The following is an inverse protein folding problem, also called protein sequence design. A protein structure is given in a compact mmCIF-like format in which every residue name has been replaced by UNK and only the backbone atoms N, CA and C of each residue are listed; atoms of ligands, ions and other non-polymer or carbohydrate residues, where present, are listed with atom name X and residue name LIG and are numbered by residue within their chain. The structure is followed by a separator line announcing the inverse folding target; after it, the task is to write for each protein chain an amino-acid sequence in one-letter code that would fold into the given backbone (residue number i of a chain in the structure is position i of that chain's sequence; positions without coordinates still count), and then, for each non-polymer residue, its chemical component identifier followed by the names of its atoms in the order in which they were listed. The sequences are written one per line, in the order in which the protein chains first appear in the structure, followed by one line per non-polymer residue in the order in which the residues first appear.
data_IF_165151695826
#
_entry.id   IF_165151695826
#
_cell.length_a   1.000
_cell.length_b   1.000
_cell.length_c   1.000
_cell.angle_alpha   90.00
_cell.angle_beta   90.00
_cell.angle_gamma   90.00
#
_symmetry.space_group_name_H-M   'P 1'
#
loop_
_entity.id
_entity.type
_entity.pdbx_description
1 polymer ?
#
# COMPACT_ATOMS: atom_id res chain seq x y z
N UNK A 1 14.40 1.43 -61.57
CA UNK A 1 13.93 1.15 -60.57
C UNK A 1 13.89 0.37 -59.09
N UNK A 2 14.91 0.87 -58.22
CA UNK A 2 15.65 0.37 -56.75
C UNK A 2 15.45 1.10 -55.58
N UNK A 3 14.86 2.17 -55.78
CA UNK A 3 14.84 3.02 -54.64
C UNK A 3 13.72 2.71 -53.49
N UNK A 4 13.05 1.87 -53.57
CA UNK A 4 11.71 1.51 -52.83
C UNK A 4 12.48 0.37 -51.89
N UNK A 5 12.76 -0.70 -52.67
CA UNK A 5 13.49 -1.90 -51.45
C UNK A 5 14.68 -1.18 -50.80
N UNK A 6 15.72 -0.45 -51.45
CA UNK A 6 16.64 0.11 -50.19
C UNK A 6 16.28 1.18 -49.14
N UNK A 7 15.03 1.28 -49.48
CA UNK A 7 14.22 2.68 -47.88
C UNK A 7 13.71 1.42 -46.98
N UNK A 8 13.13 0.42 -47.90
CA UNK A 8 12.06 -0.90 -46.88
C UNK A 8 13.36 -0.85 -45.91
N UNK A 9 14.15 -1.74 -46.01
CA UNK A 9 15.43 -2.25 -45.51
C UNK A 9 16.41 -1.14 -44.69
N UNK A 10 16.14 0.34 -44.79
CA UNK A 10 16.90 1.45 -44.12
C UNK A 10 16.24 1.46 -42.85
N UNK A 11 14.51 1.35 -43.54
CA UNK A 11 13.64 1.46 -42.32
C UNK A 11 13.50 0.50 -41.31
N UNK A 12 13.99 -0.84 -41.71
CA UNK A 12 14.04 -2.20 -40.41
C UNK A 12 15.16 -1.95 -39.76
N UNK A 13 16.26 -1.78 -40.75
CA UNK A 13 17.33 -1.62 -40.07
C UNK A 13 17.37 -0.88 -38.67
N UNK A 14 16.69 0.54 -39.42
CA UNK A 14 15.99 1.62 -38.12
C UNK A 14 15.99 0.93 -36.63
N UNK A 15 14.40 0.64 -36.99
CA UNK A 15 13.88 -0.33 -35.91
C UNK A 15 14.38 -1.45 -35.18
N UNK A 16 15.28 -2.26 -35.84
CA UNK A 16 15.70 -3.17 -35.36
C UNK A 16 16.43 -2.19 -34.45
N UNK A 17 17.41 -1.11 -34.50
CA UNK A 17 18.59 -0.68 -33.72
C UNK A 17 17.76 -0.16 -32.32
N UNK A 18 16.42 0.36 -32.69
CA UNK A 18 15.54 1.22 -31.64
C UNK A 18 15.17 -0.24 -30.61
N UNK A 19 14.58 -1.09 -30.96
CA UNK A 19 14.32 -2.05 -30.65
C UNK A 19 15.60 -2.81 -29.60
N UNK A 20 16.46 -2.81 -30.18
CA UNK A 20 17.43 -3.31 -29.37
C UNK A 20 18.11 -2.68 -28.40
N UNK A 21 18.30 -1.32 -28.44
CA UNK A 21 18.07 0.09 -27.57
C UNK A 21 17.39 -0.35 -26.31
N UNK A 22 15.63 -0.47 -26.93
CA UNK A 22 14.80 -0.44 -25.84
C UNK A 22 14.96 -1.80 -25.02
N UNK A 23 15.46 -2.60 -25.28
CA UNK A 23 15.78 -4.13 -25.03
C UNK A 23 16.71 -3.64 -23.80
N UNK A 24 17.97 -3.48 -23.92
CA UNK A 24 19.21 -2.87 -23.44
C UNK A 24 18.80 -1.98 -21.96
N UNK A 25 17.74 -1.32 -22.06
CA UNK A 25 17.11 -0.12 -21.40
C UNK A 25 16.07 -0.92 -20.45
N UNK A 26 15.62 -1.73 -20.74
CA UNK A 26 14.73 -2.72 -20.32
C UNK A 26 15.82 -3.87 -18.86
N UNK A 27 16.64 -4.44 -19.32
CA UNK A 27 17.52 -4.92 -18.78
C UNK A 27 17.90 -4.32 -17.95
N UNK A 28 18.74 -3.14 -18.22
CA UNK A 28 19.17 -2.22 -17.18
C UNK A 28 18.33 -1.44 -16.43
N UNK A 29 17.16 -1.58 -16.36
CA UNK A 29 15.95 -1.04 -15.67
C UNK A 29 15.61 -2.23 -14.74
N UNK A 30 16.20 -3.78 -15.23
CA UNK A 30 15.72 -4.69 -14.18
C UNK A 30 16.59 -4.85 -13.44
N UNK A 31 17.89 -4.58 -13.42
CA UNK A 31 19.17 -4.43 -12.58
C UNK A 31 19.28 -3.48 -11.40
N UNK A 32 18.63 -2.28 -12.14
CA UNK A 32 18.61 -1.50 -11.20
C UNK A 32 17.20 -1.64 -9.80
N UNK A 33 16.35 -2.02 -10.48
CA UNK A 33 15.26 -2.92 -9.62
C UNK A 33 15.51 -3.51 -8.66
N UNK A 34 16.98 -4.60 -9.09
CA UNK A 34 17.03 -6.02 -7.69
C UNK A 34 18.21 -5.01 -6.93
N UNK A 35 18.80 -3.76 -7.32
CA UNK A 35 19.63 -3.48 -6.72
C UNK A 35 19.32 -2.75 -5.75
N UNK A 36 17.85 -1.86 -6.27
CA UNK A 36 16.79 -1.46 -4.86
C UNK A 36 16.37 -2.27 -4.25
N UNK A 37 15.81 -3.22 -4.54
CA UNK A 37 15.44 -4.24 -3.86
C UNK A 37 16.44 -4.72 -2.65
N UNK A 38 17.62 -5.24 -3.05
CA UNK A 38 18.43 -5.93 -2.03
C UNK A 38 19.00 -4.44 -0.91
N UNK A 39 18.89 -3.10 -1.47
CA UNK A 39 18.80 -2.10 -0.52
C UNK A 39 18.08 -2.22 0.75
N UNK A 40 16.57 -2.02 0.00
CA UNK A 40 16.02 -2.29 0.61
C UNK A 40 15.56 -3.17 1.97
N UNK A 41 15.76 -4.30 1.48
CA UNK A 41 16.13 -5.74 2.17
C UNK A 41 17.34 -5.64 3.75
N UNK A 42 18.41 -5.20 2.92
CA UNK A 42 19.35 -4.46 4.29
C UNK A 42 19.00 -3.25 5.01
N UNK A 43 18.35 -2.79 4.43
CA UNK A 43 17.60 -1.27 5.57
C UNK A 43 16.73 -1.76 6.32
N UNK A 44 15.89 -2.93 5.90
CA UNK A 44 14.94 -3.63 7.18
C UNK A 44 15.52 -4.27 7.92
N UNK A 45 16.92 -5.16 7.54
CA UNK A 45 17.69 -5.92 8.66
C UNK A 45 18.29 -4.82 9.44
N UNK A 46 18.59 -3.89 8.97
CA UNK A 46 19.57 -2.61 10.73
C UNK A 46 18.51 -2.22 10.74
N UNK A 47 17.15 -2.10 10.52
CA UNK A 47 16.26 -2.23 11.26
C UNK A 47 15.85 -1.66 12.38
N UNK A 48 15.64 -0.87 13.98
CA UNK A 48 15.37 -0.99 14.91
C UNK A 48 13.98 -2.51 14.86
N UNK A 49 13.83 -3.37 15.84
CA UNK A 49 13.56 -4.71 16.07
C UNK A 49 11.54 -4.06 15.79
N UNK A 50 11.56 -2.67 16.66
CA UNK A 50 9.99 -2.25 16.51
C UNK A 50 9.74 -2.28 15.22
N UNK A 51 10.46 -1.40 14.10
CA UNK A 51 10.21 -1.03 12.73
C UNK A 51 10.26 -2.27 11.71
N UNK A 52 11.05 -3.50 12.03
CA UNK A 52 11.18 -4.52 11.53
C UNK A 52 9.50 -5.31 11.83
N UNK A 53 9.45 -5.54 13.24
CA UNK A 53 8.08 -6.26 13.49
C UNK A 53 7.13 -5.13 13.02
N UNK A 54 7.10 -3.99 12.60
CA UNK A 54 6.02 -3.95 12.27
C UNK A 54 5.84 -3.27 10.29
N UNK A 55 6.72 -3.55 9.60
CA UNK A 55 7.00 -4.01 8.46
C UNK A 55 6.27 -5.15 8.00
N UNK A 56 6.75 -6.32 9.09
CA UNK A 56 6.19 -7.47 8.92
C UNK A 56 4.55 -7.72 8.73
N UNK A 57 4.33 -7.03 10.52
CA UNK A 57 2.96 -7.09 10.85
C UNK A 57 2.08 -6.55 9.41
N UNK A 58 2.41 -5.38 8.81
CA UNK A 58 1.63 -5.04 8.02
C UNK A 58 1.34 -5.68 6.88
N UNK A 59 2.89 -6.52 6.29
CA UNK A 59 2.40 -7.70 5.29
C UNK A 59 1.20 -8.30 5.16
N UNK A 60 0.86 -8.72 6.40
CA UNK A 60 -0.40 -9.58 6.51
C UNK A 60 -1.92 -8.88 5.67
N UNK A 61 -1.54 -8.01 5.56
CA UNK A 61 -2.61 -7.16 4.96
C UNK A 61 -2.45 -7.80 3.54
N UNK A 62 -4.14 -7.84 2.92
CA UNK A 62 -4.00 -7.79 1.76
C UNK A 62 -4.04 -6.82 0.63
N UNK A 63 -2.61 -6.54 -0.33
CA UNK A 63 -2.22 -5.66 -1.01
C UNK A 63 -1.18 -4.93 -0.37
N UNK A 64 -0.62 -5.30 0.83
CA UNK A 64 0.39 -4.40 1.63
C UNK A 64 1.63 -5.85 1.03
N UNK A 65 2.41 -5.19 0.04
CA UNK A 65 3.39 -5.90 0.07
C UNK A 65 4.74 -5.07 0.62
N UNK A 66 5.54 -5.88 0.95
CA UNK A 66 7.38 -5.31 0.96
C UNK A 66 7.62 -3.90 0.83
N UNK A 67 7.75 -3.32 -0.10
CA UNK A 67 7.91 -1.91 -0.46
C UNK A 67 6.65 -1.15 -0.01
N UNK A 68 5.67 -1.58 -0.02
CA UNK A 68 4.35 -0.85 0.43
C UNK A 68 4.31 -0.78 2.24
N UNK A 69 4.81 -2.09 2.72
CA UNK A 69 4.84 -1.71 3.95
C UNK A 69 6.17 -0.74 4.35
N UNK A 70 7.54 -0.83 4.17
CA UNK A 70 8.39 -0.14 4.01
C UNK A 70 8.05 1.14 4.08
N UNK A 71 7.19 2.02 2.52
CA UNK A 71 6.67 2.88 2.61
C UNK A 71 5.49 3.76 3.52
N UNK A 72 4.90 2.81 4.10
CA UNK A 72 3.56 3.16 5.01
C UNK A 72 4.66 3.35 6.60
N UNK A 73 5.28 2.69 6.48
CA UNK A 73 6.23 3.42 8.09
C UNK A 73 6.92 4.25 7.56
N UNK A 74 8.31 4.31 6.79
CA UNK A 74 8.88 5.36 7.04
C UNK A 74 8.33 6.43 6.75
N UNK A 75 7.10 6.64 6.12
CA UNK A 75 6.20 7.85 6.26
C UNK A 75 5.44 8.27 7.40
N UNK A 76 5.03 7.37 7.48
CA UNK A 76 4.04 7.18 9.04
C UNK A 76 5.49 7.78 9.92
N UNK A 77 6.08 6.76 10.16
CA UNK A 77 6.62 6.91 11.58
C UNK A 77 6.11 6.19 13.03
N UNK A 78 5.92 7.20 13.96
CA UNK A 78 5.04 6.80 15.16
C UNK A 78 3.83 6.68 14.83
N UNK A 79 2.76 5.51 15.05
CA UNK A 79 1.43 4.97 14.89
C UNK A 79 0.88 5.90 15.93
N UNK A 80 1.61 5.96 17.29
CA UNK A 80 1.54 6.16 18.40
C UNK A 80 1.09 8.14 18.67
N UNK A 81 1.54 8.96 17.72
CA UNK A 81 1.64 10.14 17.36
C UNK A 81 -0.08 10.54 16.70
N UNK A 82 -0.84 9.55 16.30
CA UNK A 82 -1.99 9.71 15.84
C UNK A 82 -3.38 9.03 17.07
N UNK A 83 -3.74 9.54 17.66
CA UNK A 83 -4.96 9.12 18.97
C UNK A 83 -5.87 8.54 18.44
N UNK A 84 -6.48 8.98 16.54
CA UNK A 84 -7.08 8.03 16.71
C UNK A 84 -7.49 8.10 14.76
N UNK A 85 -7.41 6.95 14.48
CA UNK A 85 -7.58 6.52 12.85
C UNK A 85 -8.29 7.88 12.00
N UNK A 86 -9.20 8.27 12.86
CA UNK A 86 -9.27 9.64 11.46
C UNK A 86 -8.16 10.49 11.48
N UNK A 87 -7.50 10.75 12.34
CA UNK A 87 -6.21 11.52 12.21
C UNK A 87 -5.51 11.10 11.24
N UNK A 88 -5.17 9.87 11.49
CA UNK A 88 -3.87 9.05 10.11
C UNK A 88 -4.81 9.33 8.59
N UNK A 89 -6.32 9.33 8.81
CA UNK A 89 -7.39 9.68 7.51
C UNK A 89 -6.78 11.10 6.92
N UNK A 90 -7.15 11.79 7.75
CA UNK A 90 -6.44 13.15 7.41
C UNK A 90 -5.47 13.41 7.05
N UNK A 91 -4.51 12.62 7.31
CA UNK A 91 -2.54 12.72 7.55
C UNK A 91 -2.63 12.47 5.71
N UNK A 92 -3.43 11.28 5.63
CA UNK A 92 -3.23 10.92 4.35
C UNK A 92 -4.25 12.00 2.82
N UNK A 93 -4.82 12.70 3.47
CA UNK A 93 -5.93 13.69 2.69
C UNK A 93 -7.05 12.75 2.04
N UNK A 94 -7.08 11.74 2.44
CA UNK A 94 -8.30 10.55 1.77
C UNK A 94 -9.53 10.56 2.21
N UNK A 95 -10.00 12.05 3.55
CA UNK A 95 -10.90 12.28 4.12
C UNK A 95 -11.74 13.30 2.99
N UNK A 96 -13.44 13.15 3.06
CA UNK A 96 -14.07 13.72 2.26
C UNK A 96 -13.73 15.51 2.71
N UNK A 97 -13.72 16.50 2.03
CA UNK A 97 -13.75 18.31 2.05
C UNK A 97 -15.36 17.96 2.58
N UNK A 98 -15.41 19.07 3.44
CA UNK A 98 -16.98 19.39 3.88
C UNK A 98 -17.30 20.46 4.03
N UNK A 99 -18.13 20.96 3.31
CA UNK A 99 -18.77 21.97 2.82
C UNK A 99 -20.05 22.27 3.86
N UNK A 100 -20.22 21.89 5.18
CA UNK A 100 -21.94 22.29 5.72
C UNK A 100 -21.97 23.26 6.48
N UNK A 101 -23.27 23.64 5.92
CA UNK A 101 -23.68 25.30 6.40
C UNK A 101 -25.26 24.85 7.51
N UNK A 102 -25.17 24.63 8.35
CA UNK A 102 -26.68 24.86 9.41
C UNK A 102 -26.68 23.32 9.18
N UNK A 103 -27.86 22.60 8.46
CA UNK A 103 -28.87 21.95 8.40
C UNK A 103 -28.69 21.24 7.32
N UNK A 104 -27.51 21.80 6.51
CA UNK A 104 -27.21 21.26 5.37
C UNK A 104 -25.89 20.56 5.23
N UNK A 105 -25.21 18.98 5.20
CA UNK A 105 -24.47 18.40 5.18
C UNK A 105 -24.00 18.05 3.87
N UNK A 106 -22.89 19.17 2.96
CA UNK A 106 -22.35 18.97 1.79
C UNK A 106 -20.96 18.59 1.68
N UNK A 107 -20.66 16.80 1.36
CA UNK A 107 -19.49 16.49 1.32
C UNK A 107 -19.45 16.24 0.05
N UNK A 108 -17.43 16.93 -0.35
CA UNK A 108 -16.74 17.16 -1.53
C UNK A 108 -16.15 15.78 -2.04
N UNK A 109 -15.36 16.40 -2.76
CA UNK A 109 -14.23 15.55 -3.22
C UNK A 109 -13.40 15.16 -2.10
N UNK A 110 -12.23 14.28 -1.62
CA UNK A 110 -11.10 13.64 -0.92
C UNK A 110 -10.41 15.47 -0.68
N UNK A 111 -10.08 15.78 0.32
CA UNK A 111 -9.04 16.95 0.36
C UNK A 111 -8.13 16.83 -0.81
N UNK A 112 -7.19 15.84 -0.78
CA UNK A 112 -5.80 15.79 -1.19
C UNK A 112 -4.93 16.37 -0.67
N UNK A 113 -5.34 16.82 0.91
CA UNK A 113 -4.13 17.95 1.66
C UNK A 113 -3.12 16.70 2.14
N UNK A 114 -1.94 16.42 2.53
CA UNK A 114 -1.04 15.28 3.05
C UNK A 114 -0.56 14.97 2.04
N UNK A 115 0.21 13.57 3.17
CA UNK A 115 0.96 13.05 2.13
C UNK A 115 0.50 12.60 1.05
N UNK A 116 0.79 12.03 -0.42
CA UNK A 116 0.65 12.02 -1.56
C UNK A 116 0.76 10.48 -1.89
N UNK A 117 1.85 10.55 -1.34
CA UNK A 117 3.03 9.38 -1.68
C UNK A 117 2.17 8.02 -0.86
N UNK A 118 1.54 8.25 0.22
CA UNK A 118 1.10 7.46 1.31
C UNK A 118 -0.52 7.35 0.69
N UNK A 119 -1.14 8.45 0.04
CA UNK A 119 -2.44 8.52 -1.00
C UNK A 119 -2.33 7.26 -1.97
N UNK A 120 -1.49 7.13 -2.83
CA UNK A 120 -0.84 6.69 -3.72
C UNK A 120 -1.07 5.14 -3.67
N UNK A 121 -0.29 5.03 -2.68
CA UNK A 121 -0.12 3.29 -2.17
C UNK A 121 -1.11 3.03 -1.50
N UNK A 122 -1.70 3.56 -0.69
CA UNK A 122 -3.17 3.25 -0.31
C UNK A 122 -4.11 2.96 -1.24
N UNK A 123 -4.06 3.97 -2.44
CA UNK A 123 -5.42 3.43 -3.73
C UNK A 123 -4.83 2.15 -4.48
N UNK A 124 -3.71 2.25 -4.41
CA UNK A 124 -3.33 1.20 -5.26
C UNK A 124 -3.07 -0.50 -4.61
N UNK A 125 -3.44 -0.06 -3.24
CA UNK A 125 -3.15 -1.90 -2.10
C UNK A 125 -4.74 -1.88 -1.87
N UNK A 126 -5.75 -0.73 -2.35
CA UNK A 126 -6.84 -1.17 -1.84
C UNK A 126 -7.85 -1.30 -2.84
N UNK A 127 -6.91 -1.81 -4.69
CA UNK A 127 -7.81 -2.56 -5.73
C UNK A 127 -8.05 -3.63 -5.17
N UNK A 128 -7.14 -4.33 -4.03
CA UNK A 128 -6.88 -5.89 -4.26
C UNK A 128 -8.21 -6.41 -3.09
N UNK A 129 -9.06 -5.56 -2.46
CA UNK A 129 -10.25 -5.82 -2.36
C UNK A 129 -11.44 -6.10 -2.72
N UNK A 130 -10.95 -5.79 -4.04
CA UNK A 130 -12.24 -6.15 -4.67
C UNK A 130 -12.42 -7.47 -5.05
N UNK A 131 -11.72 -8.47 -4.87
CA UNK A 131 -11.28 -9.67 -5.08
C UNK A 131 -12.26 -10.36 -3.49
N UNK A 132 -13.01 -11.71 -3.85
CA UNK A 132 -13.56 -12.08 -2.19
C UNK A 132 -12.06 -12.35 -1.13
N UNK A 133 -12.32 -12.60 0.00
CA UNK A 133 -12.15 -12.72 1.17
C UNK A 133 -11.00 -13.93 1.05
N UNK A 134 -9.52 -14.18 0.97
CA UNK A 134 -8.84 -15.34 0.83
C UNK A 134 -7.45 -15.24 0.99
N UNK A 135 -6.83 -16.35 2.21
CA UNK A 135 -5.72 -16.41 2.28
C UNK A 135 -4.84 -17.19 1.15
N UNK A 136 -4.06 -15.94 0.81
CA UNK A 136 -3.09 -16.80 0.09
C UNK A 136 -1.53 -17.61 0.90
N UNK A 137 -1.09 -18.67 0.16
CA UNK A 137 0.41 -19.41 1.07
C UNK A 137 1.14 -18.05 1.63
N UNK A 138 1.82 -17.61 0.66
CA UNK A 138 2.07 -16.32 1.46
C UNK A 138 1.61 -15.81 2.69
N UNK A 139 0.70 -15.17 2.69
CA UNK A 139 -0.70 -14.52 3.70
C UNK A 139 -0.65 -15.68 5.19
N UNK A 140 -0.83 -16.70 4.58
CA UNK A 140 -0.63 -18.05 6.05
C UNK A 140 0.51 -18.15 6.44
N UNK A 141 1.42 -18.30 5.80
CA UNK A 141 3.06 -18.36 6.68
C UNK A 141 3.03 -16.69 6.99
N UNK A 142 3.00 -15.76 7.13
CA UNK A 142 3.46 -14.60 7.33
C UNK A 142 2.49 -14.65 8.70
N UNK A 143 0.80 -14.78 8.89
CA UNK A 143 0.25 -14.72 9.77
C UNK A 143 0.24 -15.84 10.81
N UNK A 144 0.91 -16.91 10.10
CA UNK A 144 1.09 -18.03 11.19
C UNK A 144 2.30 -17.21 12.19
N UNK A 145 3.41 -16.49 11.54
CA UNK A 145 4.76 -16.30 12.28
C UNK A 145 4.01 -14.92 13.20
N UNK A 146 3.12 -14.32 13.28
CA UNK A 146 2.73 -12.92 13.63
C UNK A 146 1.62 -13.36 15.16
N UNK A 147 1.66 -12.30 16.03
CA UNK A 147 0.45 -12.32 17.39
C UNK A 147 -0.76 -12.55 16.97
N UNK A 148 -1.57 -13.66 17.28
CA UNK A 148 -3.05 -14.57 16.78
C UNK A 148 -4.08 -12.39 16.73
N UNK A 149 -3.49 -11.41 17.46
CA UNK A 149 -4.70 -10.57 17.74
C UNK A 149 -4.30 -9.65 15.79
N UNK A 150 -2.85 -9.74 16.01
CA UNK A 150 -2.57 -9.10 14.40
C UNK A 150 -3.59 -9.75 13.22
N UNK A 151 -2.74 -11.41 13.73
CA UNK A 151 -3.71 -11.91 12.51
C UNK A 151 -4.65 -12.04 12.09
N UNK A 152 -5.77 -11.86 13.23
CA UNK A 152 -7.37 -11.71 13.40
C UNK A 152 -7.58 -9.95 12.54
N UNK A 153 -6.92 -9.07 13.18
CA UNK A 153 -6.93 -7.93 12.59
C UNK A 153 -6.90 -7.85 11.11
N UNK A 154 -5.99 -8.40 10.51
CA UNK A 154 -5.54 -8.42 9.29
C UNK A 154 -7.03 -9.12 8.55
N UNK A 155 -7.07 -10.47 8.96
CA UNK A 155 -8.30 -11.37 8.30
C UNK A 155 -9.59 -10.43 7.97
N UNK A 156 -9.80 -9.65 9.69
CA UNK A 156 -11.23 -8.71 9.72
C UNK A 156 -11.09 -7.48 8.79
N UNK A 157 -10.06 -7.23 8.37
CA UNK A 157 -9.37 -6.34 7.40
C UNK A 157 -10.37 -6.81 5.97
N UNK A 158 -9.84 -7.45 5.43
CA UNK A 158 -10.02 -8.17 4.32
C UNK A 158 -11.78 -9.05 3.88
N UNK A 159 -12.27 -9.02 5.06
CA UNK A 159 -13.46 -8.83 4.90
C UNK A 159 -14.53 -7.70 5.18
N UNK A 160 -13.67 -6.59 5.69
CA UNK A 160 -14.90 -5.30 5.95
C UNK A 160 -14.52 -4.47 4.78
N UNK A 161 -13.30 -4.80 4.16
CA UNK A 161 -13.21 -4.17 3.13
C UNK A 161 -13.62 -4.58 1.79
N UNK A 162 -13.39 -5.84 1.84
CA UNK A 162 -14.22 -6.46 0.69
C UNK A 162 -15.73 -6.30 0.55
N UNK A 163 -15.90 -6.13 1.79
CA UNK A 163 -18.01 -5.86 1.89
C UNK A 163 -18.30 -4.83 1.81
N UNK A 164 -17.34 -3.71 1.94
CA UNK A 164 -17.35 -1.99 1.78
C UNK A 164 -17.43 -2.14 0.14
N UNK A 165 -16.25 -2.59 -0.48
CA UNK A 165 -16.16 -2.34 -1.73
C UNK A 165 -16.96 -2.95 -2.60
N UNK A 166 -17.84 -4.19 -2.33
CA UNK A 166 -18.79 -4.85 -2.76
C UNK A 166 -20.41 -3.71 -2.92
N UNK A 167 -21.12 -3.34 -1.65
CA UNK A 167 -21.66 -2.37 -0.97
C UNK A 167 -21.46 -1.12 -1.92
N UNK A 168 -20.42 -0.71 -2.08
CA UNK A 168 -20.44 0.81 -2.81
C UNK A 168 -20.43 0.46 -4.08
N UNK A 169 -19.84 -0.30 -4.82
CA UNK A 169 -19.97 -1.06 -6.38
C UNK A 169 -21.92 -1.19 -6.61
N UNK A 170 -22.68 -1.73 -6.10
CA UNK A 170 -23.68 -2.09 -5.95
C UNK A 170 -24.67 -0.54 -6.24
N UNK A 171 -23.91 0.63 -5.58
CA UNK A 171 -24.54 1.56 -5.57
C UNK A 171 -24.29 2.40 -6.76
N UNK A 172 -23.69 1.88 -7.77
CA UNK A 172 -23.05 2.13 -9.19
C UNK A 172 -22.31 3.14 -8.86
N UNK A 173 -21.61 3.33 -7.93
CA UNK A 173 -20.49 4.38 -7.49
C UNK A 173 -19.36 4.14 -8.51
N UNK A 174 -18.57 5.05 -9.45
CA UNK A 174 -17.44 5.07 -10.48
C UNK A 174 -16.32 4.58 -8.99
N UNK A 175 -15.44 3.62 -9.94
CA UNK A 175 -14.58 2.72 -9.48
C UNK A 175 -13.30 3.25 -8.54
N UNK A 176 -13.13 4.37 -9.08
CA UNK A 176 -12.10 5.66 -8.40
C UNK A 176 -12.86 6.03 -7.27
N UNK A 177 -13.74 6.50 -6.94
CA UNK A 177 -14.34 6.26 -5.69
C UNK A 177 -15.03 5.64 -4.61
N UNK A 178 -15.03 3.99 -5.54
CA UNK A 178 -15.06 3.08 -4.18
C UNK A 178 -13.56 2.27 -4.35
N UNK A 179 -12.61 2.78 -4.22
CA UNK A 179 -11.40 2.19 -4.34
C UNK A 179 -10.61 3.59 -3.45
N UNK A 180 -10.70 4.56 -3.32
CA UNK A 180 -10.76 5.58 -2.42
C UNK A 180 -11.14 5.76 -1.00
N UNK A 181 -12.65 5.16 -1.09
CA UNK A 181 -13.43 4.51 0.53
C UNK A 181 -12.72 3.56 0.84
N UNK A 182 -12.42 2.64 -0.17
CA UNK A 182 -11.47 1.62 0.59
C UNK A 182 -10.51 1.62 1.43
N UNK A 183 -9.45 2.42 0.89
CA UNK A 183 -8.37 3.41 1.20
C UNK A 183 -8.16 3.95 2.62
N UNK A 184 -9.22 4.77 2.78
CA UNK A 184 -9.92 5.59 3.63
C UNK A 184 -9.78 4.75 4.77
N UNK A 185 -10.60 3.41 4.67
CA UNK A 185 -10.58 2.35 6.08
C UNK A 185 -9.71 1.80 5.70
N UNK A 186 -8.95 1.20 5.04
CA UNK A 186 -7.49 0.21 5.07
C UNK A 186 -6.33 1.34 6.02
N UNK A 187 -6.25 2.47 5.82
CA UNK A 187 -5.14 3.44 6.82
C UNK A 187 -5.92 2.94 8.22
N UNK A 188 -6.60 3.14 8.28
CA UNK A 188 -7.62 2.58 9.93
C UNK A 188 -7.03 1.57 10.20
N UNK A 189 -6.90 0.36 9.40
CA UNK A 189 -6.68 -0.97 10.00
C UNK A 189 -4.75 -0.83 9.92
N UNK A 190 -4.12 0.08 8.99
CA UNK A 190 -2.78 -0.13 9.04
C UNK A 190 -2.48 0.68 10.56
N UNK A 191 -3.40 1.71 10.88
CA UNK A 191 -2.99 2.33 12.43
C UNK A 191 -3.15 1.33 12.88
N UNK A 192 -3.44 0.65 13.42
CA UNK A 192 -4.63 0.06 14.35
C UNK A 192 -3.57 -1.22 14.38
N UNK A 193 -3.05 -1.98 13.62
CA UNK A 193 -1.95 -2.93 13.65
C UNK A 193 -0.44 -2.39 13.88
N UNK A 194 -0.41 -1.30 13.42
CA UNK A 194 0.91 -0.14 14.11
C UNK A 194 0.54 0.23 15.06
N UNK A 195 0.20 0.34 15.79
CA UNK A 195 -0.17 0.55 17.41
C UNK A 195 -0.21 -1.00 18.14
N UNK A 196 -0.86 -1.85 17.89
CA UNK A 196 -0.55 -2.70 18.18
C UNK A 196 0.54 -3.92 18.26
N UNK A 197 1.67 -3.25 17.44
CA UNK A 197 2.99 -3.62 17.15
C UNK A 197 4.00 -2.99 18.36
N UNK A 198 3.32 -1.70 18.30
CA UNK A 198 3.65 -0.59 19.03
C UNK A 198 3.67 -0.82 21.11
N UNK A 199 2.36 -1.29 21.44
CA UNK A 199 1.88 -1.77 22.41
C UNK A 199 2.61 -3.09 22.91
N UNK A 200 2.41 -4.01 22.40
CA UNK A 200 3.22 -5.23 22.73
C UNK A 200 4.84 -5.27 22.37
N UNK A 201 5.55 -4.33 21.80
CA UNK A 201 6.83 -4.21 21.93
C UNK A 201 7.47 -3.35 23.06
N UNK A 202 6.04 -2.66 24.03
CA UNK A 202 6.23 -1.94 25.18
C UNK A 202 6.16 -2.78 26.41
N UNK A 203 4.93 -3.95 25.95
CA UNK A 203 4.87 -5.13 27.17
C UNK A 203 6.21 -6.34 27.31
N UNK A 204 6.89 -6.21 26.39
CA UNK A 204 8.14 -7.36 26.53
C UNK A 204 9.02 -5.99 27.39
N UNK A 205 9.39 -5.17 27.21
CA UNK A 205 10.27 -4.20 28.33
C UNK A 205 9.97 -4.43 29.46
N UNK A 206 8.68 -4.33 29.84
CA UNK A 206 8.74 -4.61 31.41
C UNK A 206 8.37 -6.12 31.65
N UNK A 207 8.70 -7.22 31.34
CA UNK A 207 8.80 -8.85 31.06
C UNK A 207 10.15 -8.63 31.50
N UNK A 208 11.11 -7.86 31.09
CA UNK A 208 12.63 -8.17 31.55
C UNK A 208 12.78 -7.11 32.69
N UNK A 209 12.07 -6.31 33.19
CA UNK A 209 12.99 -4.98 34.18
C UNK A 209 12.01 -5.84 35.39
N UNK A 210 11.64 -7.21 35.98
CA UNK A 210 10.93 -7.57 37.15
C UNK A 210 11.61 -8.96 37.16
#
# INVERSE_FOLDING_TARGET
MPSASLEHTAAEENQNIVLLDLIIQVDKQAERVAFYDAAIDRAIEKAPPKTRATVQALQSLRGVAKLTAVTLVTEIGCFGRFAHASQVMSYTGLVPSEHSSGKKNRRGAITKSGNSHLRRVLVESAWHYRHRPRLAKRQKDLQGALPPTIAAMAWRAQERLHLRYRLLTAKTKPKGKVVTAVARELIGFIWAIGREVEALNLGGRKQVAA
#
